data_IF_002265136140
#
_entry.id   IF_002265136140
#
_cell.length_a   1.000
_cell.length_b   1.000
_cell.length_c   1.000
_cell.angle_alpha   90.00
_cell.angle_beta   90.00
_cell.angle_gamma   90.00
#
_symmetry.space_group_name_H-M   'P 1'
#
loop_
_entity.id
_entity.type
_entity.pdbx_description
1 polymer ?
#
# COMPACT_ATOMS: atom_id res chain seq x y z
N UNK A 1 27.60 22.73 -34.74
CA UNK A 1 28.17 22.38 -33.96
C UNK A 1 27.68 21.77 -32.79
N UNK A 2 27.77 20.44 -32.81
CA UNK A 2 26.92 19.82 -31.30
C UNK A 2 27.21 20.05 -29.93
N UNK A 3 26.52 20.40 -29.09
CA UNK A 3 26.77 20.88 -27.63
C UNK A 3 27.48 19.41 -26.96
N UNK A 4 28.03 19.64 -26.22
CA UNK A 4 28.53 18.41 -24.75
C UNK A 4 27.15 18.05 -24.36
N UNK A 5 26.44 18.74 -24.08
CA UNK A 5 24.92 18.01 -23.35
C UNK A 5 23.83 17.23 -24.75
N UNK A 6 24.03 17.44 -25.79
CA UNK A 6 23.60 16.75 -26.83
C UNK A 6 24.75 15.08 -27.08
N UNK A 7 25.87 15.55 -26.92
CA UNK A 7 26.76 14.23 -27.12
C UNK A 7 26.19 13.37 -26.02
N UNK A 8 26.44 14.09 -24.42
CA UNK A 8 26.09 12.92 -23.70
C UNK A 8 24.34 12.23 -23.97
N UNK A 9 23.43 13.34 -24.24
CA UNK A 9 22.15 13.01 -24.32
C UNK A 9 22.24 11.53 -25.21
N UNK A 10 22.70 12.01 -26.82
CA UNK A 10 22.78 10.85 -27.58
C UNK A 10 23.25 9.20 -26.92
N UNK A 11 24.77 9.45 -26.30
CA UNK A 11 24.94 8.34 -25.82
C UNK A 11 24.06 7.54 -24.66
N UNK A 12 23.55 8.30 -23.84
CA UNK A 12 22.97 7.71 -22.66
C UNK A 12 21.55 7.45 -23.09
N UNK A 13 20.90 8.01 -24.04
CA UNK A 13 19.31 7.92 -24.48
C UNK A 13 18.81 6.59 -24.71
N UNK A 14 19.68 6.06 -25.32
CA UNK A 14 19.39 4.04 -26.16
C UNK A 14 19.46 3.22 -24.89
N UNK A 15 20.47 3.28 -23.25
CA UNK A 15 20.93 2.86 -22.48
C UNK A 15 19.28 2.99 -21.73
N UNK A 16 18.92 4.05 -21.88
CA UNK A 16 17.63 4.90 -20.92
C UNK A 16 16.70 3.31 -21.32
N UNK A 17 16.15 3.86 -23.06
CA UNK A 17 14.96 3.37 -23.35
C UNK A 17 15.35 1.26 -22.93
N UNK A 18 16.36 1.08 -23.31
CA UNK A 18 16.38 -0.85 -23.15
C UNK A 18 16.48 -0.68 -21.29
N UNK A 19 17.05 -0.24 -20.57
CA UNK A 19 15.86 -0.24 -18.52
C UNK A 19 14.63 0.37 -18.36
N UNK A 20 13.73 0.79 -19.51
CA UNK A 20 12.71 1.24 -19.22
C UNK A 20 12.05 -0.25 -19.39
N UNK A 21 11.16 -0.29 -18.34
CA UNK A 21 10.46 -1.42 -18.48
C UNK A 21 9.19 -1.14 -19.31
N UNK A 22 8.53 0.47 -19.87
CA UNK A 22 7.58 1.25 -20.29
C UNK A 22 8.14 1.43 -21.73
N UNK A 23 7.03 1.28 -23.05
CA UNK A 23 7.30 1.10 -23.87
C UNK A 23 6.09 1.63 -24.74
N UNK A 24 6.03 1.63 -26.07
CA UNK A 24 4.86 2.35 -26.90
C UNK A 24 3.75 0.94 -26.79
N UNK A 25 3.96 -0.44 -26.53
CA UNK A 25 3.10 -1.33 -26.71
C UNK A 25 2.98 -1.37 -24.70
N UNK A 26 3.35 -0.89 -24.39
CA UNK A 26 3.40 -1.18 -23.05
C UNK A 26 3.62 -0.01 -21.91
N UNK A 27 2.57 1.16 -22.20
CA UNK A 27 2.75 1.86 -21.70
C UNK A 27 2.31 2.61 -20.33
N UNK A 28 2.65 3.56 -19.25
CA UNK A 28 2.69 4.17 -18.63
C UNK A 28 1.30 4.45 -18.16
N UNK A 29 0.17 3.45 -18.05
CA UNK A 29 -1.16 4.02 -17.27
C UNK A 29 -1.58 2.97 -16.10
N UNK A 30 -2.78 3.42 -15.81
CA UNK A 30 -3.62 2.77 -14.55
C UNK A 30 -4.30 1.57 -14.82
N UNK A 31 -3.94 1.04 -16.45
CA UNK A 31 -4.14 -0.20 -16.80
C UNK A 31 -2.77 -1.26 -16.79
N UNK A 32 -1.57 -0.77 -16.66
CA UNK A 32 -0.32 -1.08 -16.75
C UNK A 32 -0.44 -2.30 -16.05
N UNK A 33 -0.17 -3.69 -16.07
CA UNK A 33 0.05 -4.69 -14.96
C UNK A 33 0.57 -4.26 -13.47
N UNK A 34 1.87 -3.82 -13.48
CA UNK A 34 2.64 -3.35 -12.02
C UNK A 34 1.20 -2.30 -11.55
N UNK A 35 0.29 -1.24 -11.90
CA UNK A 35 -0.17 -0.60 -11.52
C UNK A 35 -1.55 -1.27 -11.17
N UNK A 36 -1.64 -2.39 -11.25
CA UNK A 36 -3.01 -2.94 -10.66
C UNK A 36 -2.22 -4.37 -10.00
N UNK A 37 -2.41 -4.53 -8.51
CA UNK A 37 -2.36 -5.99 -7.77
C UNK A 37 -2.93 -7.04 -8.86
N UNK A 38 -2.32 -7.84 -9.34
CA UNK A 38 -3.50 -8.89 -10.26
C UNK A 38 -2.63 -10.45 -9.93
N UNK A 39 -1.34 -10.27 -8.83
CA UNK A 39 -0.25 -11.22 -8.53
C UNK A 39 0.85 -11.17 -9.16
N UNK A 40 0.95 -10.29 -9.77
CA UNK A 40 2.21 -9.89 -10.28
C UNK A 40 3.46 -9.32 -8.98
N UNK A 41 4.79 -9.60 -9.16
CA UNK A 41 5.43 -8.78 -8.36
C UNK A 41 5.47 -7.47 -7.81
N UNK A 42 5.11 -6.26 -9.08
CA UNK A 42 5.09 -5.04 -9.15
C UNK A 42 4.24 -4.02 -8.51
N UNK A 43 2.91 -4.84 -8.97
CA UNK A 43 1.52 -4.48 -8.99
C UNK A 43 0.98 -4.13 -7.67
N UNK A 44 0.63 -2.51 -7.60
CA UNK A 44 0.25 -1.71 -6.37
C UNK A 44 -0.93 -1.53 -6.23
N UNK A 45 -1.99 -1.15 -7.38
CA UNK A 45 -3.76 -0.73 -6.97
C UNK A 45 -4.47 -2.02 -7.06
N UNK A 46 -5.61 -2.11 -5.85
CA UNK A 46 -6.61 -3.01 -6.06
C UNK A 46 -7.56 -2.83 -7.64
N UNK A 47 -7.22 -1.95 -8.47
CA UNK A 47 -8.05 -2.15 -9.68
C UNK A 47 -9.63 -0.80 -9.45
N UNK A 48 -9.71 -0.90 -7.71
CA UNK A 48 -10.59 -0.44 -7.86
C UNK A 48 -11.68 0.60 -7.70
N UNK A 49 -10.29 1.88 -7.71
CA UNK A 49 -10.50 3.25 -8.11
C UNK A 49 -9.58 3.99 -7.18
N UNK A 50 -9.10 5.37 -8.45
CA UNK A 50 -8.54 5.78 -7.51
C UNK A 50 -8.69 7.44 -6.52
N UNK A 51 -8.39 7.74 -5.75
CA UNK A 51 -8.82 8.76 -4.79
C UNK A 51 -9.48 10.10 -5.61
N UNK A 52 -10.74 10.00 -5.48
CA UNK A 52 -11.40 11.48 -6.25
C UNK A 52 -11.51 12.46 -5.20
N UNK A 53 -11.30 13.56 -5.75
CA UNK A 53 -11.66 14.51 -4.72
C UNK A 53 -13.04 15.02 -5.08
N UNK A 54 -13.62 14.62 -3.92
CA UNK A 54 -14.97 15.39 -3.93
C UNK A 54 -15.14 16.91 -3.39
N UNK A 55 -16.09 17.90 -3.63
CA UNK A 55 -16.30 18.81 -3.07
C UNK A 55 -17.50 18.92 -2.28
N UNK A 56 -16.73 19.11 -0.85
CA UNK A 56 -18.25 19.28 -0.04
C UNK A 56 -19.52 19.25 -0.50
N UNK A 57 -20.61 18.38 -0.54
CA UNK A 57 -22.33 18.74 -0.86
C UNK A 57 -22.47 18.75 0.64
N UNK A 58 -23.10 20.21 0.24
CA UNK A 58 -24.15 20.85 1.35
C UNK A 58 -25.28 19.85 1.80
N UNK A 59 -26.03 19.30 0.88
CA UNK A 59 -26.77 18.55 0.70
C UNK A 59 -27.03 16.85 1.32
N UNK A 60 -25.79 16.15 1.60
CA UNK A 60 -25.18 14.92 2.45
C UNK A 60 -25.05 15.52 3.90
N UNK A 61 -25.26 14.69 4.50
CA UNK A 61 -24.86 14.48 6.19
C UNK A 61 -23.43 14.70 6.40
N UNK A 62 -23.13 15.45 7.17
CA UNK A 62 -22.06 16.30 7.26
C UNK A 62 -21.13 15.13 8.00
N UNK A 63 -21.83 14.65 8.92
CA UNK A 63 -21.03 13.73 9.57
C UNK A 63 -20.65 11.94 9.26
N UNK A 64 -21.21 11.46 7.74
CA UNK A 64 -20.30 10.26 7.23
C UNK A 64 -19.62 10.83 6.27
N UNK A 65 -18.43 10.03 6.41
CA UNK A 65 -17.57 10.34 5.13
C UNK A 65 -17.62 9.15 4.31
N UNK A 66 -17.96 9.95 2.84
CA UNK A 66 -18.29 8.69 1.36
C UNK A 66 -17.16 8.19 0.88
N UNK A 67 -16.95 6.84 1.48
CA UNK A 67 -15.45 6.62 1.31
C UNK A 67 -15.51 5.55 0.02
N UNK A 68 -17.14 5.33 -1.16
CA UNK A 68 -16.95 4.90 -1.74
C UNK A 68 -15.91 4.98 -3.02
N UNK A 69 -15.96 6.10 -3.09
CA UNK A 69 -14.38 6.55 -4.00
C UNK A 69 -13.03 6.69 -3.56
N UNK A 70 -13.01 5.38 -2.70
CA UNK A 70 -11.25 5.90 -2.38
C UNK A 70 -11.35 4.09 -2.25
N UNK A 71 -9.96 4.00 -2.96
CA UNK A 71 -9.53 2.39 -2.32
C UNK A 71 -9.64 2.26 -1.19
N UNK A 72 -10.16 1.45 -0.69
CA UNK A 72 -10.17 0.93 1.16
C UNK A 72 -10.28 -0.89 0.67
N UNK A 73 -10.24 -1.25 -0.09
CA UNK A 73 -10.21 -2.88 -0.32
C UNK A 73 -8.62 -3.16 -0.33
N UNK A 74 -8.81 -3.97 1.28
CA UNK A 74 -8.04 -4.60 1.89
C UNK A 74 -7.76 -6.15 1.43
N UNK A 75 -8.07 -6.75 0.43
CA UNK A 75 -8.41 -8.28 -0.05
C UNK A 75 -7.32 -8.34 -0.73
N UNK A 76 -6.37 -7.59 -1.77
CA UNK A 76 -5.56 -7.76 -2.81
C UNK A 76 -4.78 -6.53 -3.17
N UNK A 77 -4.16 -5.97 -1.71
CA UNK A 77 -3.45 -4.71 -2.34
C UNK A 77 -1.76 -4.87 -2.04
N UNK A 78 -1.11 -4.30 -3.30
CA UNK A 78 0.21 -4.84 -3.59
C UNK A 78 0.79 -6.19 -4.38
N UNK A 79 2.18 -5.94 -4.86
CA UNK A 79 2.46 -7.15 -5.42
C UNK A 79 3.03 -7.90 -4.25
N UNK A 80 3.66 -9.44 -5.22
CA UNK A 80 3.71 -10.60 -4.15
C UNK A 80 4.85 -10.28 -3.45
N UNK A 81 6.08 -9.09 -3.42
CA UNK A 81 6.66 -9.15 -2.91
C UNK A 81 6.98 -8.07 -1.48
N UNK A 82 5.50 -7.21 -1.79
CA UNK A 82 4.43 -6.87 -0.70
C UNK A 82 3.96 -7.46 0.50
N UNK A 83 3.84 -8.65 0.03
CA UNK A 83 2.62 -9.56 0.15
C UNK A 83 3.75 -10.91 1.27
N UNK A 84 4.64 -11.49 0.28
CA UNK A 84 5.42 -12.13 0.61
C UNK A 84 6.83 -12.09 0.97
N UNK A 85 7.47 -10.85 1.03
CA UNK A 85 8.70 -10.42 1.05
C UNK A 85 9.79 -10.93 -0.15
N UNK A 86 10.93 -11.09 -0.11
CA UNK A 86 11.40 -11.37 -1.15
C UNK A 86 12.90 -12.74 -0.27
N UNK A 87 12.78 -13.77 -0.89
CA UNK A 87 13.36 -14.72 -0.62
C UNK A 87 13.07 -15.56 1.20
N UNK A 88 11.75 -15.03 1.43
CA UNK A 88 10.86 -15.38 2.71
C UNK A 88 11.29 -14.66 4.03
N UNK A 89 12.16 -13.84 3.48
CA UNK A 89 12.49 -12.31 4.73
C UNK A 89 11.69 -10.80 4.24
N UNK A 90 10.78 -10.85 5.07
CA UNK A 90 10.03 -9.40 4.95
C UNK A 90 8.46 -9.38 4.85
N UNK A 91 7.91 -8.43 3.87
CA UNK A 91 6.80 -8.73 3.57
C UNK A 91 5.21 -8.69 4.47
N UNK A 92 4.15 -8.36 4.17
CA UNK A 92 2.71 -8.42 5.38
C UNK A 92 2.67 -9.97 5.96
N UNK A 93 3.54 -10.89 5.19
CA UNK A 93 2.88 -12.36 5.80
C UNK A 93 3.89 -12.37 7.25
N UNK A 94 4.54 -11.70 6.40
CA UNK A 94 5.96 -12.08 7.92
C UNK A 94 5.89 -11.07 9.01
N UNK A 95 5.24 -10.07 8.98
CA UNK A 95 5.21 -9.15 10.10
C UNK A 95 3.35 -9.53 10.73
N UNK A 96 2.58 -10.58 9.75
CA UNK A 96 1.42 -11.06 10.51
C UNK A 96 1.80 -12.10 11.56
N UNK A 97 3.28 -12.86 11.16
CA UNK A 97 3.66 -13.76 12.30
C UNK A 97 3.65 -13.38 13.59
N UNK A 98 4.58 -12.19 13.44
CA UNK A 98 5.07 -11.49 14.76
C UNK A 98 3.87 -10.90 15.44
N UNK A 99 2.90 -10.17 14.86
CA UNK A 99 2.38 -9.53 15.28
C UNK A 99 1.25 -10.01 16.80
N UNK A 100 1.52 -9.20 17.37
CA UNK A 100 0.76 -9.57 19.13
C UNK A 100 -0.86 -9.66 18.76
N UNK A 101 -1.60 -8.82 17.68
CA UNK A 101 -3.15 -9.10 17.50
C UNK A 101 -3.11 -9.63 16.17
N UNK A 102 -4.02 -10.28 15.61
CA UNK A 102 -4.41 -10.80 14.23
C UNK A 102 -5.95 -10.98 14.19
N UNK A 103 -6.36 -10.81 13.31
CA UNK A 103 -8.03 -11.40 12.69
C UNK A 103 -8.64 -12.52 14.18
N UNK A 104 -7.14 -14.26 14.21
CA UNK A 104 -7.61 -15.10 15.19
C UNK A 104 -7.07 -14.40 16.62
N UNK A 105 -6.94 -13.64 16.76
CA UNK A 105 -6.25 -13.28 18.42
C UNK A 105 -6.61 -11.59 18.14
N UNK A 106 -8.01 -11.06 17.95
CA UNK A 106 -8.57 -9.95 17.91
C UNK A 106 -7.59 -9.34 19.37
N UNK A 107 -7.27 -7.88 19.31
CA UNK A 107 -7.07 -7.55 20.45
C UNK A 107 -8.72 -7.15 21.45
N UNK A 108 -8.19 -7.75 22.58
CA UNK A 108 -9.56 -7.26 23.68
C UNK A 108 -9.05 -6.97 24.68
N UNK A 109 -9.43 -6.16 25.51
CA UNK A 109 -8.97 -4.83 26.68
C UNK A 109 -8.75 -6.28 27.81
N UNK A 110 -9.89 -7.08 27.55
CA UNK A 110 -10.02 -8.06 28.92
C UNK A 110 -9.22 -9.23 28.69
N UNK A 111 -8.54 -8.76 28.00
CA UNK A 111 -7.59 -10.19 28.50
C UNK A 111 -5.74 -9.74 28.28
N UNK A 112 -6.03 -8.45 28.69
CA UNK A 112 -4.31 -7.73 28.86
C UNK A 112 -4.42 -7.91 30.60
N UNK A 113 -3.30 -8.52 31.13
CA UNK A 113 -3.27 -8.75 32.51
C UNK A 113 -2.58 -7.38 33.11
N UNK A 114 -3.76 -7.19 34.02
CA UNK A 114 -3.35 -5.75 34.21
C UNK A 114 -3.70 -5.51 36.57
N UNK A 115 -2.51 -6.86 36.81
CA UNK A 115 -3.19 -7.43 37.92
C UNK A 115 -1.86 -6.68 38.58
N UNK A 116 -0.79 -6.41 37.73
CA UNK A 116 0.20 -5.82 38.49
C UNK A 116 -0.26 -4.69 38.43
N UNK A 117 -0.30 -3.86 37.85
CA UNK A 117 -1.25 -2.18 37.70
C UNK A 117 -2.01 -1.77 38.60
N UNK A 118 -2.79 -3.06 39.24
CA UNK A 118 -4.01 -2.88 40.26
C UNK A 118 -3.13 -3.37 41.60
N UNK A 119 -2.61 -3.92 41.39
CA UNK A 119 -1.82 -4.22 43.01
C UNK A 119 -0.43 -2.86 43.08
N UNK A 120 -0.39 -2.15 42.27
CA UNK A 120 0.22 -1.33 41.97
C UNK A 120 -0.22 0.25 42.74
N UNK A 121 -1.57 0.10 42.72
CA UNK A 121 -2.93 0.90 42.59
C UNK A 121 -3.01 1.65 41.33
N UNK A 122 -2.23 1.71 40.56
CA UNK A 122 -2.08 2.77 39.29
C UNK A 122 -3.67 2.52 38.65
N UNK A 123 -4.75 1.68 38.67
CA UNK A 123 -5.75 1.20 38.01
C UNK A 123 -6.99 1.09 38.73
N UNK A 124 -7.40 1.73 39.60
CA UNK A 124 -8.96 1.34 40.47
C UNK A 124 -10.30 1.09 39.31
N UNK A 125 -10.48 -0.38 39.60
CA UNK A 125 -11.61 -0.62 38.79
C UNK A 125 -12.62 -0.71 40.39
N UNK A 126 -13.46 0.16 39.49
CA UNK A 126 -15.00 1.09 40.42
C UNK A 126 -15.62 0.07 40.19
#
# INVERSE_FOLDING_TARGET
>A
MQTNLEKKALENRPKQIIRNDYNNSDEYSSKHPDALSDGDPQGKGSGNGGHTHRLPDYSKDQHSYDYSEIDTDSSNIGGQYDIEGRNGVGGRNFLKTISLYSSEKPYDPAKINCDDNISEGQIVII
#
